data_IF_496475188951
#
_entry.id   IF_496475188951
#
_cell.length_a   1.000
_cell.length_b   1.000
_cell.length_c   1.000
_cell.angle_alpha   90.00
_cell.angle_beta   90.00
_cell.angle_gamma   90.00
#
_symmetry.space_group_name_H-M   'P 1'
#
loop_
_entity.id
_entity.type
_entity.pdbx_description
1 polymer ?
#
# COMPACT_ATOMS: atom_id res chain seq x y z
N UNK A 1 41.33 14.62 -3.20
CA UNK A 1 41.14 13.23 -2.75
C UNK A 1 41.30 12.24 -1.80
N UNK A 2 40.46 12.60 -0.80
CA UNK A 2 40.47 11.65 0.65
C UNK A 2 39.66 10.54 0.50
N UNK A 3 40.02 9.37 0.73
CA UNK A 3 39.95 8.22 1.56
C UNK A 3 38.68 7.74 1.69
N UNK A 4 37.72 8.04 0.24
CA UNK A 4 36.37 7.02 0.21
C UNK A 4 36.43 5.75 0.51
N UNK A 5 37.53 4.84 0.18
CA UNK A 5 38.24 3.67 0.42
C UNK A 5 37.55 3.09 2.21
N UNK A 6 37.69 4.14 3.11
CA UNK A 6 37.45 3.73 4.50
C UNK A 6 36.42 3.57 4.84
N UNK A 7 35.14 3.66 4.37
CA UNK A 7 33.72 3.06 4.77
C UNK A 7 33.74 1.87 3.81
N UNK A 8 33.46 0.26 4.52
CA UNK A 8 33.06 -0.40 4.06
C UNK A 8 31.86 -1.12 3.39
N UNK A 9 31.10 0.35 3.04
CA UNK A 9 29.87 0.03 1.72
C UNK A 9 30.00 1.13 0.55
N UNK A 10 30.66 0.87 -0.49
CA UNK A 10 31.12 1.54 -1.46
C UNK A 10 29.56 2.34 -1.92
N UNK A 11 28.84 3.23 -1.30
CA UNK A 11 27.71 3.24 -2.17
C UNK A 11 27.67 4.54 -3.35
N UNK A 12 27.25 3.42 -4.61
CA UNK A 12 27.98 4.60 -5.73
C UNK A 12 26.50 4.77 -6.34
N UNK A 13 25.94 6.10 -6.50
CA UNK A 13 24.94 6.72 -6.70
C UNK A 13 24.65 7.68 -8.04
N UNK A 14 24.03 6.96 -9.39
CA UNK A 14 23.63 7.74 -10.46
C UNK A 14 22.45 7.89 -10.63
N UNK A 15 22.07 8.42 -11.89
CA UNK A 15 20.89 8.45 -12.79
C UNK A 15 20.39 6.97 -13.67
N UNK A 16 18.95 6.93 -13.96
CA UNK A 16 18.72 5.85 -14.57
C UNK A 16 19.67 5.94 -16.65
N UNK A 17 19.28 7.25 -16.87
CA UNK A 17 20.33 7.70 -17.84
C UNK A 17 21.86 7.25 -17.93
N UNK A 18 22.48 7.60 -17.41
CA UNK A 18 23.78 7.75 -16.96
C UNK A 18 24.17 5.82 -16.22
N UNK A 19 23.58 5.02 -16.41
CA UNK A 19 24.03 3.85 -16.29
C UNK A 19 24.77 3.16 -16.92
N UNK A 20 24.50 3.63 -18.21
CA UNK A 20 25.81 3.49 -19.76
C UNK A 20 27.21 3.58 -18.98
N UNK A 21 28.46 1.95 -19.23
CA UNK A 21 29.71 2.14 -18.49
C UNK A 21 29.86 1.95 -17.47
N UNK A 22 28.26 1.56 -16.62
CA UNK A 22 29.15 0.66 -15.37
C UNK A 22 29.09 -0.75 -14.68
N UNK A 23 29.42 -0.94 -16.07
CA UNK A 23 29.15 -2.72 -16.37
C UNK A 23 30.49 -3.03 -15.37
N UNK A 24 31.89 -2.47 -15.07
CA UNK A 24 32.72 -2.91 -14.80
C UNK A 24 32.40 -2.81 -12.87
N UNK A 25 31.77 -1.62 -12.67
CA UNK A 25 30.81 -1.73 -11.27
C UNK A 25 30.39 -2.40 -10.73
N UNK A 26 29.48 -2.45 -11.75
CA UNK A 26 28.06 -3.69 -11.42
C UNK A 26 28.79 -4.82 -10.73
N UNK A 27 29.81 -5.54 -12.25
CA UNK A 27 30.55 -6.42 -11.74
C UNK A 27 31.28 -6.96 -10.45
N UNK A 28 31.73 -5.69 -9.69
CA UNK A 28 32.35 -5.72 -8.58
C UNK A 28 31.17 -5.55 -7.01
N UNK A 29 29.78 -5.60 -7.27
CA UNK A 29 28.68 -5.06 -6.15
C UNK A 29 27.39 -6.64 -6.27
N UNK A 30 27.82 -6.33 -4.86
CA UNK A 30 26.78 -7.96 -4.68
C UNK A 30 25.50 -7.39 -4.40
N UNK A 31 25.63 -6.15 -4.04
CA UNK A 31 23.50 -5.57 -3.87
C UNK A 31 23.62 -3.92 -4.63
N UNK A 32 22.56 -4.37 -5.72
CA UNK A 32 22.36 -2.86 -6.69
C UNK A 32 20.78 -2.49 -5.84
N UNK A 33 21.27 -1.18 -5.30
CA UNK A 33 19.76 -0.58 -4.93
C UNK A 33 19.45 0.59 -6.35
N UNK A 34 17.69 0.16 -6.50
CA UNK A 34 16.99 0.88 -7.51
C UNK A 34 16.21 1.73 -6.61
N UNK A 35 16.14 2.87 -6.95
CA UNK A 35 15.75 3.93 -5.78
C UNK A 35 14.84 5.00 -6.86
N UNK A 36 13.37 4.75 -6.13
CA UNK A 36 12.60 6.02 -7.44
C UNK A 36 12.24 5.52 -8.75
N UNK A 37 11.27 6.68 -8.97
CA UNK A 37 10.92 6.38 -10.38
C UNK A 37 11.57 6.89 -11.46
N UNK A 38 11.93 6.71 -12.34
CA UNK A 38 12.32 7.40 -13.76
C UNK A 38 11.73 8.43 -14.43
N UNK A 39 11.68 9.67 -14.13
CA UNK A 39 10.88 11.06 -15.16
C UNK A 39 11.22 10.51 -16.38
N UNK A 40 10.08 10.28 -17.04
CA UNK A 40 9.44 10.42 -18.26
C UNK A 40 9.13 12.17 -19.12
N UNK A 41 10.16 12.41 -19.77
CA UNK A 41 9.54 13.45 -20.36
C UNK A 41 8.21 14.00 -20.99
N UNK A 42 7.77 15.05 -20.87
CA UNK A 42 6.30 15.21 -21.09
C UNK A 42 6.18 15.00 -22.51
N UNK A 43 7.00 15.94 -23.39
CA UNK A 43 7.39 15.74 -24.64
C UNK A 43 7.48 14.25 -25.35
N UNK A 44 7.68 13.27 -24.56
CA UNK A 44 7.64 11.86 -24.85
C UNK A 44 6.25 11.00 -24.63
N UNK A 45 6.18 11.52 -23.43
CA UNK A 45 4.96 10.85 -23.65
C UNK A 45 3.77 11.96 -24.43
N UNK A 46 3.36 12.48 -24.77
CA UNK A 46 3.00 13.42 -25.39
C UNK A 46 2.87 12.80 -26.78
N UNK A 47 4.32 12.62 -27.45
CA UNK A 47 4.39 12.02 -28.83
C UNK A 47 3.82 10.91 -29.05
N UNK A 48 3.85 9.68 -27.76
CA UNK A 48 3.20 8.48 -27.91
C UNK A 48 2.15 8.26 -27.76
N UNK A 49 1.53 9.31 -27.07
CA UNK A 49 -0.19 9.33 -26.81
C UNK A 49 -1.11 9.46 -28.07
N UNK A 50 -0.12 10.56 -28.83
CA UNK A 50 -0.73 10.86 -29.90
C UNK A 50 -0.48 9.79 -31.34
N UNK A 51 0.31 9.03 -31.00
CA UNK A 51 0.68 7.98 -31.70
C UNK A 51 -0.42 7.02 -31.89
N UNK A 52 -0.80 6.39 -30.61
CA UNK A 52 -1.45 5.48 -30.26
C UNK A 52 -3.03 5.83 -29.69
N UNK A 53 -3.39 7.29 -29.38
CA UNK A 53 -4.51 7.39 -29.45
C UNK A 53 -5.03 8.47 -30.20
N UNK A 54 -4.55 9.41 -31.08
CA UNK A 54 -4.32 10.70 -31.77
C UNK A 54 -5.83 10.45 -32.69
N UNK A 55 -6.33 9.40 -32.94
CA UNK A 55 -7.56 9.07 -33.62
C UNK A 55 -8.93 8.73 -32.74
N UNK A 56 -8.90 8.98 -31.36
CA UNK A 56 -9.80 8.56 -30.62
C UNK A 56 -10.75 9.65 -30.58
N UNK A 57 -11.89 9.28 -30.27
CA UNK A 57 -13.27 10.41 -30.41
C UNK A 57 -13.15 11.12 -29.60
N UNK A 58 -12.43 10.86 -28.08
CA UNK A 58 -12.41 12.02 -26.95
C UNK A 58 -10.88 12.42 -27.02
N UNK A 59 -10.84 13.58 -27.01
CA UNK A 59 -9.52 14.20 -27.05
C UNK A 59 -8.38 13.92 -25.95
N UNK A 60 -7.68 13.55 -25.85
CA UNK A 60 -6.33 13.70 -24.93
C UNK A 60 -6.69 14.64 -24.07
N UNK A 61 -6.10 14.09 -22.35
CA UNK A 61 -6.44 15.27 -21.35
C UNK A 61 -4.90 15.34 -20.57
N UNK A 62 -3.85 16.09 -20.95
CA UNK A 62 -2.47 15.78 -20.10
C UNK A 62 -2.52 16.23 -19.01
N UNK A 63 -3.78 16.90 -17.87
CA UNK A 63 -3.26 17.61 -16.77
C UNK A 63 -2.89 16.62 -15.64
N UNK A 64 -2.30 17.09 -14.87
CA UNK A 64 -2.15 15.76 -13.60
C UNK A 64 -2.52 15.99 -12.08
N UNK A 65 -3.01 15.22 -11.42
CA UNK A 65 -3.39 15.69 -9.92
C UNK A 65 -2.05 16.36 -9.30
N UNK A 66 -2.35 17.11 -8.42
CA UNK A 66 -1.31 17.90 -7.83
C UNK A 66 -0.75 17.24 -6.71
N UNK A 67 -1.59 16.08 -6.21
CA UNK A 67 -1.03 15.74 -5.03
C UNK A 67 -0.37 14.29 -5.00
N UNK A 68 -0.81 13.62 -6.07
CA UNK A 68 -0.38 11.95 -6.45
C UNK A 68 0.65 12.69 -7.65
N UNK A 69 0.81 13.20 -8.75
CA UNK A 69 1.56 13.31 -9.96
C UNK A 69 1.08 12.77 -11.04
N UNK A 70 0.07 11.81 -11.01
CA UNK A 70 -0.43 11.06 -12.16
C UNK A 70 -1.33 12.10 -12.86
N UNK A 71 -1.48 11.27 -14.08
CA UNK A 71 -1.93 11.70 -15.42
C UNK A 71 -3.48 11.46 -15.24
N UNK A 72 -4.62 12.84 -15.43
CA UNK A 72 -6.17 12.44 -15.10
C UNK A 72 -6.91 11.35 -16.23
N UNK A 73 -5.85 11.40 -17.30
CA UNK A 73 -6.44 10.59 -18.44
C UNK A 73 -5.57 9.14 -18.46
N UNK A 74 -6.48 8.26 -18.23
CA UNK A 74 -5.38 6.90 -17.80
C UNK A 74 -4.88 6.36 -18.98
N UNK A 75 -5.14 6.74 -19.92
CA UNK A 75 -4.54 6.32 -21.54
C UNK A 75 -3.24 6.80 -21.52
N UNK A 76 -2.89 8.21 -20.75
CA UNK A 76 -1.96 8.86 -20.83
C UNK A 76 -0.88 8.15 -19.35
N UNK A 77 -1.62 8.29 -18.35
CA UNK A 77 -1.43 7.26 -17.76
C UNK A 77 -0.53 6.17 -18.00
N UNK A 78 -0.91 5.27 -18.27
CA UNK A 78 -0.49 4.07 -19.19
C UNK A 78 1.05 4.21 -20.20
N UNK A 79 0.77 5.06 -20.71
CA UNK A 79 1.98 5.33 -21.64
C UNK A 79 3.13 6.05 -20.79
N UNK A 80 3.01 6.81 -19.79
CA UNK A 80 3.37 6.95 -18.53
C UNK A 80 4.36 6.01 -18.23
N UNK A 81 3.75 4.81 -17.25
CA UNK A 81 4.04 4.09 -16.66
C UNK A 81 4.88 2.75 -17.27
N UNK A 82 3.95 2.51 -18.30
CA UNK A 82 4.97 1.57 -19.67
C UNK A 82 6.07 1.93 -19.75
N UNK A 83 6.22 3.36 -19.92
CA UNK A 83 7.41 4.10 -20.33
C UNK A 83 8.64 3.68 -18.86
N UNK A 84 8.23 4.16 -18.04
CA UNK A 84 8.85 3.97 -16.59
C UNK A 84 8.98 2.73 -16.48
N UNK A 85 8.15 1.29 -16.27
CA UNK A 85 8.57 0.03 -16.26
C UNK A 85 9.32 -0.67 -17.35
N UNK A 86 9.67 0.09 -18.90
CA UNK A 86 10.63 -0.11 -19.51
C UNK A 86 11.94 -0.06 -19.08
N UNK A 87 12.28 1.61 -18.81
CA UNK A 87 13.35 2.08 -18.06
C UNK A 87 13.81 1.37 -16.97
N UNK A 88 13.14 0.54 -15.76
CA UNK A 88 13.18 -0.15 -14.97
C UNK A 88 13.75 -1.41 -15.15
N UNK A 89 13.29 -2.16 -16.17
CA UNK A 89 13.61 -3.06 -16.96
C UNK A 89 14.35 -3.70 -17.34
N UNK A 90 15.20 -2.19 -18.28
CA UNK A 90 16.23 -2.35 -18.75
C UNK A 90 17.67 -2.41 -17.92
N UNK A 91 17.33 -1.66 -17.23
CA UNK A 91 18.24 -0.91 -15.75
C UNK A 91 18.50 -1.86 -15.58
N UNK A 92 17.31 -2.90 -14.32
CA UNK A 92 17.45 -4.58 -14.04
C UNK A 92 18.57 -5.35 -14.97
N UNK A 93 18.42 -5.33 -15.92
CA UNK A 93 19.03 -6.34 -17.10
C UNK A 93 20.18 -6.03 -17.15
N UNK A 94 20.72 -4.30 -17.04
CA UNK A 94 22.24 -4.02 -17.01
C UNK A 94 22.85 -4.58 -15.91
N UNK A 95 22.55 -4.69 -14.99
CA UNK A 95 22.88 -4.96 -13.64
C UNK A 95 23.37 -6.54 -13.87
N UNK A 96 23.32 -7.52 -14.84
CA UNK A 96 23.35 -8.77 -15.14
C UNK A 96 22.99 -9.84 -14.25
N UNK A 97 22.24 -9.29 -13.57
CA UNK A 97 21.16 -10.34 -12.51
C UNK A 97 21.12 -12.04 -12.69
N UNK A 98 21.15 -11.93 -14.16
CA UNK A 98 20.69 -13.10 -15.08
C UNK A 98 21.93 -14.03 -14.74
N UNK A 99 23.11 -13.19 -14.60
CA UNK A 99 24.73 -13.82 -15.49
C UNK A 99 25.13 -14.18 -13.77
N UNK A 100 25.12 -13.57 -12.65
CA UNK A 100 25.82 -13.96 -11.57
C UNK A 100 24.89 -13.98 -10.65
N UNK A 101 25.34 -15.33 -10.14
CA UNK A 101 23.91 -15.53 -8.46
C UNK A 101 24.33 -15.30 -7.61
N UNK A 102 25.42 -14.54 -7.24
CA UNK A 102 25.57 -13.97 -6.01
C UNK A 102 24.97 -12.55 -5.36
N UNK A 103 23.85 -12.42 -6.67
CA UNK A 103 23.60 -10.53 -6.98
C UNK A 103 22.38 -10.54 -6.07
N UNK A 104 21.97 -9.79 -5.84
CA UNK A 104 20.51 -9.00 -5.04
C UNK A 104 20.10 -7.37 -5.42
N UNK A 105 19.43 -7.06 -6.41
CA UNK A 105 19.20 -6.04 -6.95
C UNK A 105 17.34 -6.10 -6.28
N UNK A 106 17.74 -4.81 -5.23
CA UNK A 106 16.03 -4.07 -4.56
C UNK A 106 15.48 -3.33 -5.63
N UNK A 107 14.83 -3.16 -5.93
CA UNK A 107 14.03 -1.82 -6.64
C UNK A 107 12.72 -1.64 -5.84
N UNK A 108 13.02 -0.50 -5.67
CA UNK A 108 12.19 0.76 -4.68
C UNK A 108 10.73 0.88 -5.49
N UNK A 109 9.55 0.06 -6.01
CA UNK A 109 8.94 0.95 -6.73
C UNK A 109 7.56 1.11 -6.11
N UNK A 110 6.03 1.64 -7.10
CA UNK A 110 4.69 1.60 -6.76
C UNK A 110 4.47 0.83 -7.99
N UNK A 111 4.90 0.25 -9.02
CA UNK A 111 5.05 -0.14 -10.10
C UNK A 111 5.29 -1.80 -10.44
N UNK A 112 4.63 -2.50 -10.63
CA UNK A 112 4.10 -3.69 -10.77
C UNK A 112 5.38 -3.85 -12.56
N UNK A 113 6.43 -5.18 -12.82
CA UNK A 113 7.22 -4.70 -13.22
C UNK A 113 7.14 -6.13 -13.95
N UNK A 114 6.39 -6.17 -15.23
CA UNK A 114 5.93 -7.22 -15.89
C UNK A 114 7.62 -8.44 -15.58
N UNK A 115 7.32 -9.66 -16.18
CA UNK A 115 9.01 -10.39 -16.28
C UNK A 115 9.77 -10.27 -15.20
N UNK A 116 9.38 -9.03 -14.31
CA UNK A 116 10.37 -9.22 -12.91
C UNK A 116 9.76 -9.54 -11.77
N UNK A 117 9.00 -8.96 -11.66
CA UNK A 117 8.30 -8.59 -10.61
C UNK A 117 7.35 -10.18 -10.54
N UNK A 118 6.92 -10.93 -11.03
CA UNK A 118 6.34 -12.13 -11.20
C UNK A 118 7.11 -13.55 -11.45
N UNK A 119 8.27 -13.06 -11.26
CA UNK A 119 9.32 -14.01 -11.45
C UNK A 119 9.44 -14.91 -9.67
N UNK A 120 9.14 -16.34 -9.67
CA UNK A 120 9.34 -16.89 -8.66
C UNK A 120 10.66 -16.84 -7.72
N UNK A 121 11.74 -16.57 -8.32
CA UNK A 121 13.11 -15.91 -7.71
C UNK A 121 12.97 -14.57 -7.33
N UNK A 122 11.47 -13.72 -7.25
CA UNK A 122 11.39 -12.20 -6.40
C UNK A 122 10.67 -12.48 -5.84
N UNK A 123 11.24 -11.88 -4.75
CA UNK A 123 10.77 -11.60 -3.02
C UNK A 123 9.85 -9.96 -3.17
N UNK A 124 8.63 -10.14 -3.26
CA UNK A 124 8.19 -8.64 -2.69
C UNK A 124 7.92 -8.25 -1.36
N UNK A 125 8.32 -7.06 -0.75
CA UNK A 125 8.05 -6.73 0.61
C UNK A 125 7.49 -5.41 0.70
N UNK A 126 6.98 -4.89 1.99
CA UNK A 126 7.25 -3.37 2.26
C UNK A 126 7.88 -3.06 2.93
N UNK A 127 7.74 -2.02 3.77
CA UNK A 127 9.07 -1.00 4.37
C UNK A 127 8.51 -1.73 6.04
N UNK A 128 7.53 -2.49 6.36
CA UNK A 128 6.96 -3.46 7.83
C UNK A 128 7.93 -4.13 7.82
N UNK A 129 8.27 -5.12 6.29
CA UNK A 129 9.25 -6.01 6.30
C UNK A 129 10.78 -6.19 6.80
N UNK A 130 10.91 -4.70 5.80
CA UNK A 130 12.77 -4.15 5.95
C UNK A 130 13.13 -3.69 7.33
N UNK A 131 11.87 -2.96 8.28
CA UNK A 131 11.65 -2.96 9.48
C UNK A 131 11.97 -4.17 10.31
N UNK A 132 11.28 -4.94 10.56
CA UNK A 132 11.17 -6.16 11.23
C UNK A 132 12.39 -7.24 10.84
N UNK A 133 13.11 -7.35 9.68
CA UNK A 133 14.48 -7.91 9.11
C UNK A 133 15.48 -6.77 9.71
N UNK A 134 15.51 -6.11 9.93
CA UNK A 134 17.03 -5.17 10.18
C UNK A 134 17.92 -5.59 8.89
N UNK A 135 17.78 -5.77 8.30
CA UNK A 135 18.85 -5.85 7.00
C UNK A 135 18.04 -6.29 6.06
N UNK A 136 19.00 -6.79 4.63
CA UNK A 136 18.64 -7.54 3.77
C UNK A 136 19.18 -9.13 3.55
N UNK A 137 19.52 -9.56 4.69
CA UNK A 137 20.03 -10.94 4.86
C UNK A 137 18.75 -11.76 5.65
N UNK A 138 17.86 -11.11 6.38
CA UNK A 138 16.82 -11.81 7.63
C UNK A 138 15.67 -11.61 6.48
N UNK A 139 15.68 -10.26 5.55
CA UNK A 139 14.38 -9.76 4.75
C UNK A 139 13.90 -11.37 4.16
N UNK A 140 14.50 -11.94 3.54
CA UNK A 140 13.74 -13.26 2.84
C UNK A 140 12.76 -14.21 3.68
N UNK A 141 13.55 -14.36 4.79
CA UNK A 141 13.05 -15.40 6.12
C UNK A 141 11.52 -14.28 6.65
N UNK A 142 12.03 -13.20 7.26
CA UNK A 142 10.78 -12.31 7.49
C UNK A 142 9.65 -12.45 6.20
N UNK A 143 9.98 -11.91 5.06
CA UNK A 143 8.85 -12.23 3.81
C UNK A 143 8.44 -13.77 3.83
N UNK A 144 8.99 -14.45 3.50
CA UNK A 144 8.31 -16.10 4.20
C UNK A 144 7.57 -16.12 5.45
N UNK A 145 7.51 -15.66 5.86
CA UNK A 145 7.00 -16.10 7.50
C UNK A 145 5.84 -15.37 6.81
N UNK A 146 6.04 -13.98 6.59
CA UNK A 146 4.46 -13.53 6.60
C UNK A 146 3.39 -13.99 5.22
N UNK A 147 4.08 -14.17 4.04
CA UNK A 147 3.12 -15.33 2.81
C UNK A 147 2.91 -16.31 3.42
N UNK A 148 3.59 -16.97 4.39
CA UNK A 148 2.90 -18.00 4.93
C UNK A 148 1.85 -17.96 5.92
N UNK A 149 1.57 -16.91 6.69
CA UNK A 149 0.68 -16.78 7.81
C UNK A 149 -0.55 -15.89 6.34
N UNK A 150 0.23 -15.19 5.64
CA UNK A 150 -0.96 -15.00 4.62
C UNK A 150 -2.12 -15.88 3.84
N UNK A 151 -1.00 -17.00 3.38
CA UNK A 151 -1.32 -18.09 2.76
C UNK A 151 -2.41 -18.92 3.93
N UNK A 152 -1.94 -18.56 5.04
CA UNK A 152 -2.58 -20.00 6.27
C UNK A 152 -4.04 -18.73 6.63
N UNK A 153 -4.00 -17.53 6.16
CA UNK A 153 -4.91 -16.81 6.76
C UNK A 153 -6.57 -17.07 5.47
N UNK A 154 -5.73 -17.02 4.38
CA UNK A 154 -6.73 -17.37 3.01
C UNK A 154 -7.95 -18.71 3.54
N UNK A 155 -6.60 -19.83 4.44
CA UNK A 155 -7.17 -21.05 4.36
C UNK A 155 -8.34 -20.83 5.74
N UNK A 156 -8.42 -19.54 6.23
CA UNK A 156 -9.05 -19.80 7.46
C UNK A 156 -10.80 -20.39 7.34
N UNK A 157 -11.23 -21.11 7.91
CA UNK A 157 -13.01 -21.21 7.21
C UNK A 157 -13.85 -21.38 8.54
N UNK A 158 -15.19 -21.35 8.32
CA UNK A 158 -15.88 -21.72 9.29
C UNK A 158 -15.71 -23.04 10.79
N UNK A 159 -14.51 -24.17 10.15
CA UNK A 159 -14.47 -25.56 10.59
C UNK A 159 -12.74 -24.86 11.65
N UNK A 160 -12.43 -23.80 11.22
CA UNK A 160 -10.81 -23.61 11.92
C UNK A 160 -11.15 -23.35 13.41
N UNK A 161 -10.01 -23.62 13.86
CA UNK A 161 -10.05 -23.80 15.79
C UNK A 161 -10.31 -22.27 15.92
N UNK A 162 -9.96 -22.23 17.32
CA UNK A 162 -10.12 -20.72 17.97
C UNK A 162 -8.52 -20.55 17.98
N UNK A 163 -8.05 -21.49 18.43
CA UNK A 163 -6.71 -21.62 18.79
C UNK A 163 -5.85 -21.40 17.32
N UNK A 164 -5.97 -21.85 16.27
CA UNK A 164 -5.37 -21.61 14.91
C UNK A 164 -5.95 -20.45 14.90
N UNK A 165 -6.90 -19.92 15.02
CA UNK A 165 -7.12 -18.16 14.44
C UNK A 165 -6.46 -17.23 15.19
N UNK A 166 -6.24 -17.61 16.61
CA UNK A 166 -5.20 -16.70 17.71
C UNK A 166 -4.08 -16.48 16.69
N UNK A 167 -3.40 -17.73 16.50
CA UNK A 167 -1.79 -17.68 15.65
C UNK A 167 -2.13 -17.12 14.34
N UNK A 168 -2.87 -17.92 13.73
CA UNK A 168 -3.00 -16.92 11.89
C UNK A 168 -2.97 -15.40 12.11
N UNK A 169 -3.67 -14.53 13.27
CA UNK A 169 -4.11 -13.87 13.08
C UNK A 169 -3.10 -12.86 14.02
N UNK A 170 -3.07 -13.49 15.16
CA UNK A 170 -1.53 -13.02 15.89
C UNK A 170 -2.89 -11.82 17.32
N UNK A 171 -3.90 -12.48 17.25
CA UNK A 171 -5.34 -11.80 17.99
C UNK A 171 -5.66 -12.25 19.37
N UNK A 172 -6.33 -12.22 20.04
CA UNK A 172 -6.75 -11.94 21.45
C UNK A 172 -7.91 -13.34 20.98
N UNK A 173 -7.70 -14.37 22.21
CA UNK A 173 -9.23 -15.47 22.29
C UNK A 173 -10.50 -14.14 21.93
N UNK A 174 -10.48 -12.92 22.48
CA UNK A 174 -11.94 -12.52 22.06
C UNK A 174 -12.24 -12.30 20.68
N UNK A 175 -11.24 -11.49 20.23
CA UNK A 175 -11.25 -11.36 18.52
C UNK A 175 -11.18 -13.03 17.50
N UNK A 176 -10.52 -13.94 18.09
CA UNK A 176 -10.47 -15.19 17.29
C UNK A 176 -12.08 -15.71 17.40
N UNK A 177 -12.51 -15.46 18.43
CA UNK A 177 -14.07 -16.04 18.62
C UNK A 177 -15.26 -15.26 17.92
N UNK A 178 -14.74 -13.67 17.87
CA UNK A 178 -15.55 -12.77 17.26
C UNK A 178 -15.63 -13.17 15.18
N UNK A 179 -14.35 -13.44 15.02
CA UNK A 179 -14.00 -13.85 13.40
C UNK A 179 -14.48 -15.03 13.02
N UNK A 180 -14.78 -16.02 13.95
CA UNK A 180 -15.20 -17.53 13.77
C UNK A 180 -16.80 -17.44 13.78
N UNK A 181 -17.25 -16.50 14.60
CA UNK A 181 -18.97 -16.31 14.32
C UNK A 181 -19.02 -15.24 13.19
N UNK A 182 -18.53 -14.31 12.76
CA UNK A 182 -18.54 -13.63 11.07
C UNK A 182 -18.24 -14.95 9.82
N UNK A 183 -17.37 -15.68 10.26
CA UNK A 183 -17.25 -16.91 9.52
C UNK A 183 -18.88 -17.83 9.49
N UNK A 184 -19.09 -18.21 10.20
CA UNK A 184 -20.58 -18.85 10.61
C UNK A 184 -21.73 -18.41 10.48
N UNK A 185 -21.60 -17.31 9.91
CA UNK A 185 -22.52 -16.36 9.32
C UNK A 185 -23.69 -15.49 10.68
N UNK A 186 -22.74 -15.95 11.76
CA UNK A 186 -23.31 -15.58 12.76
C UNK A 186 -23.24 -13.48 12.84
N UNK A 187 -24.59 -13.21 13.22
CA UNK A 187 -24.71 -11.86 13.40
C UNK A 187 -23.49 -11.29 14.13
N UNK A 188 -23.16 -10.50 14.73
CA UNK A 188 -22.44 -9.28 15.35
C UNK A 188 -23.16 -9.74 16.27
N UNK A 189 -22.68 -9.86 17.75
CA UNK A 189 -23.46 -9.97 18.91
C UNK A 189 -23.96 -8.57 19.29
N UNK A 190 -23.73 -7.67 18.62
CA UNK A 190 -24.36 -6.68 18.95
C UNK A 190 -23.77 -5.60 17.71
N UNK A 191 -24.90 -4.47 16.95
CA UNK A 191 -24.74 -3.84 15.64
C UNK A 191 -23.61 -2.49 16.38
N UNK A 192 -22.12 -2.30 15.60
CA UNK A 192 -21.19 -1.66 16.78
C UNK A 192 -22.12 -0.43 16.80
N UNK A 193 -21.32 0.53 18.06
CA UNK A 193 -21.88 1.45 18.14
C UNK A 193 -21.60 2.88 17.14
N UNK A 194 -20.93 2.61 16.26
CA UNK A 194 -20.69 3.24 15.12
C UNK A 194 -21.68 3.06 14.06
N UNK A 195 -21.95 1.93 13.55
CA UNK A 195 -23.09 2.17 12.55
C UNK A 195 -24.04 2.51 13.08
N UNK A 196 -24.82 2.14 14.64
CA UNK A 196 -26.02 2.88 15.13
C UNK A 196 -25.74 4.58 15.18
N UNK A 197 -24.73 5.15 15.46
CA UNK A 197 -24.63 6.45 15.54
C UNK A 197 -24.72 6.67 14.31
N UNK A 198 -24.26 6.42 13.09
CA UNK A 198 -24.17 6.57 12.12
C UNK A 198 -25.49 6.55 11.19
N UNK A 199 -26.02 5.44 11.66
CA UNK A 199 -28.05 5.23 11.19
C UNK A 199 -28.48 6.60 11.21
N UNK A 200 -28.37 6.80 13.04
CA UNK A 200 -29.14 7.41 13.45
C UNK A 200 -29.16 9.01 13.35
N UNK A 201 -27.54 9.31 12.90
CA UNK A 201 -27.39 11.01 12.35
C UNK A 201 -27.98 10.70 10.47
N UNK A 202 -27.79 9.88 9.96
CA UNK A 202 -28.45 9.83 8.64
C UNK A 202 -29.75 10.92 8.57
N UNK A 203 -30.76 10.83 9.44
CA UNK A 203 -31.96 11.59 9.22
C UNK A 203 -31.67 12.80 9.73
N UNK A 204 -30.80 13.35 10.41
CA UNK A 204 -30.14 15.17 10.72
C UNK A 204 -29.57 15.18 12.07
N UNK A 205 -29.68 16.21 12.52
CA UNK A 205 -29.19 16.31 13.95
C UNK A 205 -29.49 15.36 14.96
N UNK A 206 -28.60 15.05 15.78
CA UNK A 206 -28.82 14.73 17.32
C UNK A 206 -28.38 14.89 18.35
N UNK A 207 -28.79 14.62 19.73
CA UNK A 207 -28.50 15.10 20.91
C UNK A 207 -28.00 13.77 21.77
N UNK A 208 -26.41 13.78 22.44
CA UNK A 208 -26.31 12.82 23.38
C UNK A 208 -27.49 12.20 23.93
N UNK A 209 -28.51 12.68 24.41
CA UNK A 209 -29.37 11.92 24.87
C UNK A 209 -30.45 11.31 24.36
N UNK A 210 -30.69 11.40 23.21
CA UNK A 210 -31.39 10.90 21.87
C UNK A 210 -30.76 9.58 21.42
N UNK A 211 -28.86 9.59 21.51
CA UNK A 211 -28.41 8.94 20.36
C UNK A 211 -28.14 7.81 22.14
N UNK A 212 -27.84 7.96 23.21
CA UNK A 212 -28.14 7.43 24.43
C UNK A 212 -28.90 6.72 25.16
N UNK A 213 -30.35 7.31 24.32
CA UNK A 213 -32.02 6.62 24.55
C UNK A 213 -31.91 5.07 22.99
N UNK A 214 -31.77 5.63 22.26
CA UNK A 214 -31.56 5.10 20.92
C UNK A 214 -31.16 4.02 20.98
N UNK A 215 -29.86 4.06 21.26
CA UNK A 215 -28.63 2.64 21.33
C UNK A 215 -28.57 1.79 22.55
N UNK A 216 -28.63 0.80 22.39
CA UNK A 216 -28.95 -0.23 23.51
C UNK A 216 -26.84 -0.50 23.59
N UNK A 217 -27.07 0.15 25.48
CA UNK A 217 -25.48 0.29 25.85
C UNK A 217 -25.37 1.39 26.87
N UNK A 218 -24.35 0.50 27.36
CA UNK A 218 -23.93 1.42 28.25
C UNK A 218 -23.69 3.00 28.41
N UNK A 219 -24.54 4.18 29.08
CA UNK A 219 -23.98 5.48 28.52
C UNK A 219 -22.56 5.48 28.04
N UNK A 220 -22.10 5.45 29.14
CA UNK A 220 -20.49 6.21 28.92
C UNK A 220 -20.28 5.54 27.68
N UNK A 221 -20.38 4.27 27.47
CA UNK A 221 -19.49 3.93 25.81
C UNK A 221 -19.92 4.41 24.71
N UNK A 222 -21.21 4.64 24.99
CA UNK A 222 -22.03 5.46 23.56
C UNK A 222 -20.96 6.55 23.77
N UNK A 223 -21.25 7.62 24.98
CA UNK A 223 -20.14 8.63 24.92
C UNK A 223 -18.93 9.34 24.69
N UNK A 224 -18.22 7.39 25.08
CA UNK A 224 -16.72 7.39 24.31
C UNK A 224 -16.79 7.14 22.73
N UNK A 225 -17.45 6.56 22.52
CA UNK A 225 -17.61 6.37 20.79
C UNK A 225 -17.95 7.34 19.89
N UNK A 226 -19.07 8.22 20.67
CA UNK A 226 -19.24 9.86 20.01
C UNK A 226 -17.81 10.78 19.63
N UNK A 227 -17.08 10.70 20.92
CA UNK A 227 -15.82 11.41 21.17
C UNK A 227 -14.99 10.97 20.16
N UNK A 228 -14.68 9.24 19.73
CA UNK A 228 -13.98 8.93 19.05
C UNK A 228 -14.52 9.49 17.78
N UNK A 229 -15.86 9.38 17.15
CA UNK A 229 -16.46 9.47 15.72
C UNK A 229 -15.71 11.22 15.43
N UNK A 230 -16.11 11.76 16.42
CA UNK A 230 -15.40 13.34 16.27
C UNK A 230 -14.24 13.46 16.15
N UNK A 231 -13.10 12.93 16.95
CA UNK A 231 -12.29 12.78 16.71
C UNK A 231 -11.35 12.50 15.42
N UNK A 232 -11.89 11.54 14.79
CA UNK A 232 -11.80 11.08 13.78
C UNK A 232 -12.36 11.40 12.27
N UNK A 233 -12.94 12.64 12.78
CA UNK A 233 -14.21 13.70 12.02
C UNK A 233 -14.98 12.54 11.35
N UNK A 234 -15.69 11.35 11.55
CA UNK A 234 -16.41 10.77 11.05
C UNK A 234 -17.61 11.46 10.98
N UNK A 235 -18.19 12.18 12.35
CA UNK A 235 -19.64 13.23 12.40
C UNK A 235 -18.39 14.21 13.15
N UNK A 236 -19.54 15.54 13.23
CA UNK A 236 -19.49 16.64 13.43
C UNK A 236 -20.02 16.83 14.75
N UNK A 237 -19.69 17.63 15.47
CA UNK A 237 -20.32 18.82 16.81
C UNK A 237 -20.25 19.93 16.36
N UNK A 238 -21.95 19.96 16.41
CA UNK A 238 -22.45 21.32 15.20
C UNK A 238 -22.30 22.00 16.90
N UNK A 239 -23.05 21.83 17.80
CA UNK A 239 -22.66 22.42 19.18
C UNK A 239 -22.94 21.35 20.35
N UNK A 240 -22.55 22.24 21.41
CA UNK A 240 -22.77 21.18 22.80
C UNK A 240 -23.88 20.32 23.25
N UNK A 241 -22.84 18.75 22.88
CA UNK A 241 -24.31 17.60 22.85
C UNK A 241 -24.86 17.50 22.14
N UNK A 242 -24.88 17.92 20.85
CA UNK A 242 -25.35 17.67 19.36
C UNK A 242 -24.70 17.66 18.53
N UNK A 243 -24.79 16.32 17.43
CA UNK A 243 -23.75 15.71 16.56
C UNK A 243 -24.63 15.78 14.99
N UNK A 244 -23.99 15.91 14.47
CA UNK A 244 -24.06 15.26 12.76
C UNK A 244 -23.56 14.24 11.89
N UNK A 245 -24.04 14.07 10.36
CA UNK A 245 -22.94 13.84 9.63
C UNK A 245 -22.16 15.29 8.78
N UNK A 246 -21.17 14.97 8.49
CA UNK A 246 -20.23 16.13 8.00
C UNK A 246 -21.11 16.07 6.57
N UNK A 247 -21.25 17.44 6.31
CA UNK A 247 -21.86 18.17 5.11
C UNK A 247 -20.93 18.10 4.10
N UNK A 248 -21.20 17.17 2.83
CA UNK A 248 -20.63 16.88 1.52
C UNK A 248 -20.85 18.16 0.99
N UNK A 249 -19.54 18.88 0.94
CA UNK A 249 -19.28 20.22 -0.12
C UNK A 249 -19.60 19.63 -1.22
N UNK A 250 -20.66 20.41 -2.05
CA UNK A 250 -21.41 19.78 -3.81
C UNK A 250 -20.47 21.14 -4.16
#
# INVERSE_FOLDING_TARGET
MSDIAKKDNVSFVTNFDNVRGLSADFRKTQVIWIIGTPQWLPSLIWRRAQILFGDDKEPLFYEKEIETGRYKDERIQDVYEQGVVRVLTRTIHRTGLERWADRTVVLISSLAVPDITDRPETLLFDWEDFEIAGGLHELPEVIATRERFEAEREKLTVESSREEVERVLGCSSRQANRVLREFRGGAPLRVPFRKQILVLLADGEKRTAELVAAIEGHPKAVKNELKRLVDTGEIVRVRWGIYALPKRET
#
